data_IF_147236065864
#
_entry.id   IF_147236065864
#
_cell.length_a   1.000
_cell.length_b   1.000
_cell.length_c   1.000
_cell.angle_alpha   90.00
_cell.angle_beta   90.00
_cell.angle_gamma   90.00
#
_symmetry.space_group_name_H-M   'P 1'
#
loop_
_entity.id
_entity.type
_entity.pdbx_description
1 polymer ?
#
# COMPACT_ATOMS: atom_id res chain seq x y z
N UNK A 1 18.06 -10.15 -38.67
CA UNK A 1 17.16 -9.09 -38.32
C UNK A 1 16.78 -8.22 -39.30
N UNK A 2 15.31 -7.68 -40.04
CA UNK A 2 15.75 -7.47 -40.87
C UNK A 2 15.67 -5.52 -40.75
N UNK A 3 16.39 -4.63 -41.67
CA UNK A 3 16.59 -3.25 -41.31
C UNK A 3 15.18 -2.54 -40.46
N UNK A 4 14.07 -3.05 -41.28
CA UNK A 4 12.72 -2.61 -40.78
C UNK A 4 12.33 -2.62 -38.98
N UNK A 5 13.02 -3.89 -38.93
CA UNK A 5 12.56 -4.64 -37.28
C UNK A 5 13.72 -3.47 -36.82
N UNK A 6 14.59 -3.36 -36.91
CA UNK A 6 15.98 -2.52 -35.92
C UNK A 6 15.29 -0.79 -36.35
N UNK A 7 14.69 -0.30 -36.88
CA UNK A 7 14.20 0.72 -36.96
C UNK A 7 12.82 1.30 -36.13
N UNK A 8 12.16 -0.20 -36.26
CA UNK A 8 10.64 0.03 -35.13
C UNK A 8 11.13 -0.12 -33.49
N UNK A 9 11.79 -0.98 -33.57
CA UNK A 9 12.38 -1.02 -31.82
C UNK A 9 13.54 -0.07 -31.22
N UNK A 10 13.97 1.09 -32.75
CA UNK A 10 14.59 2.24 -32.17
C UNK A 10 13.10 3.19 -31.89
N UNK A 11 12.49 3.28 -32.74
CA UNK A 11 11.43 4.16 -32.17
C UNK A 11 10.73 4.23 -31.14
N UNK A 12 10.46 2.73 -30.83
CA UNK A 12 10.29 2.91 -29.39
C UNK A 12 11.47 2.92 -28.39
N UNK A 13 12.32 2.76 -28.51
CA UNK A 13 13.23 3.01 -27.64
C UNK A 13 13.39 4.87 -27.50
N UNK A 14 12.87 5.30 -28.49
CA UNK A 14 13.41 6.97 -28.57
C UNK A 14 11.68 7.12 -27.75
N UNK A 15 10.75 6.63 -27.92
CA UNK A 15 9.47 7.08 -27.88
C UNK A 15 9.32 6.80 -26.15
N UNK A 16 9.91 5.89 -25.53
CA UNK A 16 10.05 5.33 -24.18
C UNK A 16 10.91 6.40 -23.56
N UNK A 17 12.11 6.62 -24.16
CA UNK A 17 13.33 7.45 -23.52
C UNK A 17 12.05 9.06 -23.77
N UNK A 18 11.84 9.87 -24.43
CA UNK A 18 11.07 10.89 -24.14
C UNK A 18 9.90 11.23 -23.13
N UNK A 19 9.16 9.52 -23.12
CA UNK A 19 8.09 9.75 -22.40
C UNK A 19 8.52 9.94 -20.61
N UNK A 20 9.58 9.12 -20.50
CA UNK A 20 10.63 9.24 -18.90
C UNK A 20 11.17 10.50 -18.83
N UNK A 21 11.83 11.55 -20.21
CA UNK A 21 11.99 12.62 -20.09
C UNK A 21 10.95 13.87 -19.77
N UNK A 22 9.80 13.58 -20.32
CA UNK A 22 9.13 14.31 -19.88
C UNK A 22 8.65 14.57 -18.52
N UNK A 23 8.28 12.98 -18.52
CA UNK A 23 7.86 12.88 -16.43
C UNK A 23 9.05 13.68 -15.84
N UNK A 24 9.76 13.59 -16.17
CA UNK A 24 11.16 13.86 -15.26
C UNK A 24 11.28 15.72 -15.39
N UNK A 25 10.71 16.12 -16.15
CA UNK A 25 10.41 17.49 -17.15
C UNK A 25 9.81 17.95 -16.19
N UNK A 26 8.83 17.63 -16.03
CA UNK A 26 7.32 17.78 -15.73
C UNK A 26 7.42 18.36 -13.88
N UNK A 27 7.77 17.30 -13.40
CA UNK A 27 8.26 16.94 -12.00
C UNK A 27 9.41 18.15 -11.86
N UNK A 28 10.08 18.01 -12.56
CA UNK A 28 11.17 19.17 -11.91
C UNK A 28 10.66 20.87 -12.73
N UNK A 29 9.72 21.27 -13.10
CA UNK A 29 9.08 22.32 -13.59
C UNK A 29 8.37 22.67 -12.08
N UNK A 30 7.51 21.47 -12.02
CA UNK A 30 6.59 21.81 -10.52
C UNK A 30 7.31 22.13 -9.78
N UNK A 31 8.53 21.88 -9.07
CA UNK A 31 9.84 21.80 -7.72
C UNK A 31 9.95 23.66 -8.32
N UNK A 32 10.36 23.42 -8.88
CA UNK A 32 10.98 24.70 -9.64
C UNK A 32 10.15 26.25 -9.30
N UNK A 33 8.82 25.34 -9.91
CA UNK A 33 8.01 26.85 -9.51
C UNK A 33 7.20 26.85 -8.25
N UNK A 34 7.22 25.57 -7.80
CA UNK A 34 6.56 25.76 -5.91
C UNK A 34 8.10 26.70 -5.49
N UNK A 35 9.37 26.18 -5.83
CA UNK A 35 11.05 26.96 -5.06
C UNK A 35 10.34 28.39 -5.25
N UNK A 36 10.06 28.82 -7.00
CA UNK A 36 9.76 30.05 -7.04
C UNK A 36 8.48 31.05 -6.33
N UNK A 37 7.38 30.31 -6.57
CA UNK A 37 6.71 30.97 -5.53
C UNK A 37 6.96 31.16 -3.93
N UNK A 38 7.48 30.26 -3.52
CA UNK A 38 8.06 30.23 -2.19
C UNK A 38 8.52 31.79 -1.76
N UNK A 39 9.75 31.54 -2.75
CA UNK A 39 11.18 32.96 -2.69
C UNK A 39 10.38 34.15 -3.18
N UNK A 40 9.48 34.24 -4.14
CA UNK A 40 8.92 35.39 -4.56
C UNK A 40 7.69 36.01 -3.78
N UNK A 41 7.51 35.46 -2.53
CA UNK A 41 6.30 35.58 -1.69
C UNK A 41 4.94 35.59 -2.29
N UNK A 42 4.72 34.89 -3.66
CA UNK A 42 3.46 34.69 -4.23
C UNK A 42 2.50 33.65 -2.99
N UNK A 43 3.51 32.57 -2.38
CA UNK A 43 2.58 31.71 -1.26
C UNK A 43 3.73 31.94 0.01
N UNK A 44 2.95 31.65 0.89
CA UNK A 44 3.77 32.08 2.19
C UNK A 44 4.59 30.70 2.62
N UNK A 45 5.58 31.20 2.29
CA UNK A 45 6.73 30.16 2.84
C UNK A 45 6.75 29.77 4.46
N UNK A 46 5.98 29.91 5.03
CA UNK A 46 5.53 29.33 6.30
C UNK A 46 4.69 28.54 6.38
N UNK A 47 3.19 28.58 5.31
CA UNK A 47 2.68 27.74 5.11
C UNK A 47 2.42 26.91 4.39
N UNK A 48 3.32 27.32 3.32
CA UNK A 48 3.76 25.95 2.18
C UNK A 48 4.61 25.27 2.17
N UNK A 49 6.06 25.77 2.96
CA UNK A 49 7.22 25.29 3.23
C UNK A 49 7.98 25.63 0.96
N UNK A 50 8.81 25.25 1.21
CA UNK A 50 9.76 24.98 -0.15
C UNK A 50 10.61 23.63 -0.14
N UNK A 51 10.72 23.25 -1.34
CA UNK A 51 11.53 21.87 -1.54
C UNK A 51 12.88 22.26 -1.16
N UNK A 52 13.39 23.24 -0.83
CA UNK A 52 15.25 23.72 -0.32
C UNK A 52 14.73 23.59 1.47
N UNK A 53 13.73 24.46 1.92
CA UNK A 53 13.27 23.82 2.95
C UNK A 53 13.13 22.59 3.31
N UNK A 54 12.82 21.31 3.02
CA UNK A 54 12.15 20.15 2.92
C UNK A 54 13.71 19.69 3.10
N UNK A 55 14.68 19.89 2.02
CA UNK A 55 15.94 19.02 2.15
C UNK A 55 16.36 19.31 3.35
N UNK A 56 16.55 20.67 3.29
CA UNK A 56 17.76 21.48 4.90
C UNK A 56 16.88 20.42 6.11
N UNK A 57 15.63 20.48 6.31
CA UNK A 57 14.84 19.85 7.49
C UNK A 57 15.38 18.31 7.46
N UNK A 58 15.17 17.78 6.41
CA UNK A 58 15.19 15.95 6.52
C UNK A 58 17.09 16.01 6.30
N UNK A 59 18.21 16.60 6.43
CA UNK A 59 19.30 16.59 6.85
C UNK A 59 19.35 16.74 7.87
N UNK A 60 19.27 17.96 8.48
CA UNK A 60 19.08 18.10 10.27
C UNK A 60 18.95 17.24 10.80
N UNK A 61 17.17 16.67 10.43
CA UNK A 61 16.82 15.39 11.27
C UNK A 61 17.92 14.08 10.81
N UNK A 62 18.24 13.73 9.86
CA UNK A 62 19.59 13.02 9.76
C UNK A 62 20.94 13.15 10.81
N UNK A 63 20.60 14.10 10.54
CA UNK A 63 22.40 14.34 11.88
C UNK A 63 21.82 14.01 13.09
N UNK A 64 21.03 13.96 13.75
CA UNK A 64 20.40 13.75 14.98
C UNK A 64 19.59 12.05 15.38
N UNK A 65 19.31 11.46 13.75
CA UNK A 65 18.67 10.06 14.26
C UNK A 65 17.28 9.77 14.14
N UNK A 66 16.45 11.29 14.19
CA UNK A 66 15.56 10.92 14.63
C UNK A 66 14.23 10.82 13.56
N UNK A 67 14.70 11.09 12.33
CA UNK A 67 14.05 10.57 11.37
C UNK A 67 13.67 9.30 10.86
N UNK A 68 14.77 8.32 11.10
CA UNK A 68 15.21 6.87 10.87
C UNK A 68 14.49 6.40 11.92
N UNK A 69 14.07 6.60 13.12
CA UNK A 69 13.32 6.14 14.50
C UNK A 69 12.06 6.15 13.58
N UNK A 70 12.04 7.74 13.22
CA UNK A 70 9.77 7.41 13.13
C UNK A 70 10.49 6.77 11.45
N UNK A 71 10.66 6.67 10.71
CA UNK A 71 10.57 5.72 9.34
C UNK A 71 10.82 4.44 9.57
N UNK A 72 11.79 3.51 10.74
CA UNK A 72 11.58 2.48 11.27
C UNK A 72 10.26 1.73 12.29
N UNK A 73 9.71 2.44 12.75
CA UNK A 73 8.70 2.26 13.45
C UNK A 73 7.52 2.27 12.29
N UNK A 74 7.31 3.10 11.69
CA UNK A 74 5.89 3.17 10.13
C UNK A 74 6.51 2.05 9.42
N UNK A 75 7.77 1.30 8.84
CA UNK A 75 8.02 0.28 8.50
C UNK A 75 7.22 -0.66 8.85
N UNK A 76 7.91 -1.17 10.12
CA UNK A 76 7.66 -2.18 11.14
C UNK A 76 6.02 -2.23 11.68
N UNK A 77 5.47 -1.26 11.45
CA UNK A 77 3.97 -1.31 11.81
C UNK A 77 3.46 -1.65 10.33
N UNK A 78 3.48 -1.33 9.53
CA UNK A 78 3.09 -1.81 7.83
C UNK A 78 3.48 -2.79 7.53
N UNK A 79 4.75 -3.37 7.77
CA UNK A 79 5.46 -4.79 7.28
C UNK A 79 4.18 -5.80 7.92
N UNK A 80 4.16 -5.68 9.17
CA UNK A 80 3.54 -6.27 10.30
C UNK A 80 1.57 -6.38 9.53
N UNK A 81 1.18 -5.36 9.74
CA UNK A 81 -0.11 -4.99 8.91
C UNK A 81 -0.10 -6.29 7.75
N UNK A 82 0.67 -5.79 6.88
CA UNK A 82 0.47 -6.44 5.62
C UNK A 82 0.56 -8.00 6.01
N UNK A 83 1.94 -8.74 6.32
CA UNK A 83 1.83 -9.68 7.10
C UNK A 83 0.63 -10.57 7.36
N UNK A 84 -0.16 -9.67 8.27
CA UNK A 84 -1.10 -10.11 9.26
C UNK A 84 -2.28 -10.42 7.87
N UNK A 85 -2.60 -9.37 7.21
CA UNK A 85 -3.40 -9.51 6.07
C UNK A 85 -3.83 -10.39 4.75
N UNK A 86 -2.45 -10.64 4.85
CA UNK A 86 -1.94 -11.54 3.49
C UNK A 86 -1.96 -12.41 4.06
N UNK A 87 -1.46 -13.18 5.03
CA UNK A 87 -1.69 -14.35 5.74
C UNK A 87 -3.96 -14.75 6.02
N UNK A 88 -4.06 -13.97 6.94
CA UNK A 88 -5.22 -14.26 7.01
C UNK A 88 -6.63 -13.79 5.78
N UNK A 89 -6.00 -13.42 4.89
CA UNK A 89 -7.24 -13.33 4.06
C UNK A 89 -7.10 -14.25 2.85
N UNK A 90 -6.09 -14.71 2.39
CA UNK A 90 -5.44 -15.97 2.39
C UNK A 90 -6.14 -17.03 2.49
N UNK A 91 -6.08 -17.42 4.16
CA UNK A 91 -6.85 -18.57 5.22
C UNK A 91 -8.14 -18.07 5.00
N UNK A 92 -8.96 -17.33 5.19
CA UNK A 92 -10.53 -17.24 5.05
C UNK A 92 -10.63 -17.18 3.72
N UNK A 93 -10.21 -16.60 2.60
CA UNK A 93 -10.60 -16.82 1.32
C UNK A 93 -10.80 -18.51 0.61
N UNK A 94 -9.58 -19.07 1.12
CA UNK A 94 -9.38 -20.33 1.23
C UNK A 94 -10.75 -21.43 1.63
N UNK A 95 -10.87 -20.96 3.24
CA UNK A 95 -11.69 -21.71 3.43
C UNK A 95 -13.44 -21.41 3.32
N UNK A 96 -13.64 -20.10 2.48
CA UNK A 96 -14.44 -19.35 1.53
C UNK A 96 -14.50 -20.42 0.87
N UNK A 97 -13.86 -20.50 -0.24
CA UNK A 97 -13.60 -21.57 -1.46
C UNK A 97 -14.46 -22.81 -1.03
N UNK A 98 -13.55 -23.30 0.28
CA UNK A 98 -14.07 -24.50 0.64
C UNK A 98 -14.99 -24.90 0.99
N UNK A 99 -16.02 -23.81 1.38
CA UNK A 99 -17.55 -24.16 2.21
C UNK A 99 -18.45 -23.01 1.50
N UNK A 100 -18.63 -23.76 0.21
CA UNK A 100 -20.14 -22.33 -0.57
C UNK A 100 -20.58 -21.78 0.43
N UNK A 101 -21.63 -22.64 1.04
CA UNK A 101 -22.79 -21.84 2.50
C UNK A 101 -22.03 -21.17 3.07
N UNK A 102 -21.19 -20.98 3.53
CA UNK A 102 -20.35 -20.46 4.37
C UNK A 102 -20.41 -18.34 4.00
N UNK A 103 -19.77 -18.79 2.30
CA UNK A 103 -19.59 -18.01 1.38
C UNK A 103 -20.30 -17.14 1.55
N UNK A 104 -21.72 -17.91 0.94
CA UNK A 104 -23.11 -16.91 0.73
C UNK A 104 -23.58 -16.74 2.15
N UNK A 105 -23.24 -17.02 2.57
CA UNK A 105 -23.89 -16.38 4.27
C UNK A 105 -22.82 -15.10 4.73
N UNK A 106 -21.53 -15.11 4.35
CA UNK A 106 -21.02 -14.24 4.62
C UNK A 106 -20.48 -12.97 3.72
N UNK A 107 -20.53 -13.20 2.70
CA UNK A 107 -20.87 -12.22 1.17
C UNK A 107 -20.99 -11.16 1.60
N UNK A 108 -22.84 -10.84 1.93
CA UNK A 108 -23.10 -9.56 1.87
C UNK A 108 -22.43 -8.91 3.52
N UNK A 109 -22.27 -9.79 4.83
CA UNK A 109 -21.76 -9.32 5.86
C UNK A 109 -19.85 -8.41 5.12
N UNK A 110 -19.26 -9.35 3.99
CA UNK A 110 -17.93 -8.52 3.80
C UNK A 110 -18.36 -7.22 3.21
N UNK A 111 -18.82 -7.65 2.60
CA UNK A 111 -19.13 -5.91 1.34
C UNK A 111 -19.94 -4.99 2.48
N UNK A 112 -20.40 -5.52 3.15
CA UNK A 112 -20.76 -3.78 4.14
C UNK A 112 -19.27 -3.60 4.90
N UNK A 113 -18.42 -4.74 5.62
CA UNK A 113 -17.68 -4.14 6.63
C UNK A 113 -16.29 -3.61 5.92
N UNK A 114 -16.52 -3.74 4.37
CA UNK A 114 -16.02 -3.69 3.34
C UNK A 114 -16.11 -1.71 3.28
N UNK A 115 -17.10 -1.45 3.09
CA UNK A 115 -17.62 0.00 2.74
C UNK A 115 -17.39 0.57 4.07
N UNK A 116 -16.99 0.00 5.40
CA UNK A 116 -17.34 1.05 6.57
C UNK A 116 -15.87 2.34 6.35
N UNK A 117 -15.97 3.14 6.57
CA UNK A 117 -15.52 4.25 6.76
C UNK A 117 -14.31 3.92 7.52
N UNK A 118 -13.07 3.55 7.21
CA UNK A 118 -12.20 2.53 8.58
C UNK A 118 -11.51 3.73 9.20
N UNK A 119 -11.26 5.14 9.14
CA UNK A 119 -11.10 6.19 9.72
C UNK A 119 -11.42 6.54 11.15
N UNK A 120 -13.08 6.11 10.81
CA UNK A 120 -14.27 6.25 11.89
C UNK A 120 -13.81 4.98 12.71
N UNK A 121 -13.05 4.14 12.38
CA UNK A 121 -13.09 2.75 13.52
C UNK A 121 -11.33 3.06 14.65
N UNK A 122 -10.63 4.27 14.00
CA UNK A 122 -9.29 3.81 14.67
C UNK A 122 -10.05 4.67 16.01
N UNK A 123 -10.74 5.68 16.50
CA UNK A 123 -11.24 5.67 17.82
C UNK A 123 -11.75 4.86 18.44
N UNK A 124 -12.77 3.80 18.07
CA UNK A 124 -12.93 2.51 18.92
C UNK A 124 -11.81 1.67 19.21
N UNK A 125 -10.98 1.51 18.14
CA UNK A 125 -9.87 1.15 18.35
C UNK A 125 -8.84 1.05 19.46
N UNK A 126 -8.87 2.38 19.73
CA UNK A 126 -8.23 2.79 20.75
C UNK A 126 -9.10 2.42 22.07
N UNK A 127 -9.73 2.55 22.44
CA UNK A 127 -11.10 2.71 23.87
C UNK A 127 -10.28 1.23 23.78
N UNK A 128 -10.89 0.13 23.06
CA UNK A 128 -11.01 -1.06 23.38
C UNK A 128 -9.38 -1.88 23.19
N UNK A 129 -8.61 -1.20 22.45
CA UNK A 129 -6.97 -1.81 22.62
C UNK A 129 -6.17 -0.85 23.07
N UNK A 130 -6.06 0.32 23.73
CA UNK A 130 -5.34 1.32 24.49
C UNK A 130 -4.29 2.00 23.28
N UNK A 131 -3.57 3.48 23.54
CA UNK A 131 -3.03 3.63 22.36
C UNK A 131 -1.64 3.32 22.48
N UNK A 132 -1.41 1.79 21.82
CA UNK A 132 -0.13 1.54 21.52
C UNK A 132 -0.39 0.78 19.66
N UNK A 133 0.81 0.34 19.62
CA UNK A 133 1.37 -0.38 18.49
C UNK A 133 0.52 -1.30 18.06
N UNK A 134 -0.54 -2.20 19.04
CA UNK A 134 -1.12 -2.87 18.12
C UNK A 134 -2.19 -2.58 18.07
N UNK A 135 -2.69 -1.42 18.58
CA UNK A 135 -4.07 -0.54 17.65
C UNK A 135 -3.57 0.00 16.30
N UNK A 136 -2.40 0.29 16.27
CA UNK A 136 -2.07 1.04 14.86
C UNK A 136 -1.91 -0.46 14.04
N UNK A 137 -1.51 -0.94 14.50
CA UNK A 137 -1.54 -2.79 13.13
C UNK A 137 -2.63 -3.24 12.63
N UNK A 138 -3.49 -3.08 14.07
CA UNK A 138 -4.99 -3.28 13.79
C UNK A 138 -5.67 -2.61 12.78
N UNK A 139 -5.38 -1.20 13.12
CA UNK A 139 -5.82 -0.16 12.24
C UNK A 139 -5.68 -0.46 10.64
N UNK A 140 -4.35 -0.63 10.78
CA UNK A 140 -3.37 -0.87 8.96
C UNK A 140 -4.28 -2.31 8.67
N UNK A 141 -4.37 -3.35 9.42
CA UNK A 141 -4.79 -4.76 9.07
C UNK A 141 -6.68 -4.20 8.32
N UNK A 142 -7.41 -3.31 9.25
CA UNK A 142 -8.51 -2.96 9.37
C UNK A 142 -9.38 -2.29 7.61
N UNK A 143 -8.16 -1.65 7.50
CA UNK A 143 -8.39 -0.97 6.22
C UNK A 143 -8.22 -1.81 4.75
N UNK A 144 -7.24 -2.97 4.68
CA UNK A 144 -7.24 -3.89 3.91
C UNK A 144 -7.96 -5.11 3.71
N UNK A 145 -8.05 -5.48 5.44
CA UNK A 145 -8.33 -7.20 5.09
C UNK A 145 -9.72 -7.91 4.39
N UNK A 146 -10.89 -6.96 4.45
CA UNK A 146 -11.99 -7.35 3.64
C UNK A 146 -12.10 -7.50 2.61
N UNK A 147 -11.30 -6.19 1.70
CA UNK A 147 -11.07 -6.13 0.40
C UNK A 147 -10.14 -7.20 -0.16
N UNK A 148 -9.51 -7.48 0.60
CA UNK A 148 -8.42 -8.57 0.04
C UNK A 148 -8.86 -9.94 -0.02
N UNK A 149 -9.66 -10.37 1.46
CA UNK A 149 -10.55 -11.71 1.21
C UNK A 149 -11.82 -11.69 0.04
N UNK A 150 -12.48 -10.81 -0.50
CA UNK A 150 -12.98 -10.41 -1.20
C UNK A 150 -12.53 -10.94 -2.60
N UNK A 151 -11.17 -10.11 -2.74
CA UNK A 151 -10.38 -10.09 -4.45
C UNK A 151 -9.74 -11.44 -4.23
N UNK A 152 -9.89 -12.00 -3.21
CA UNK A 152 -9.18 -13.37 -3.49
C UNK A 152 -9.76 -14.41 -3.55
N UNK A 153 -11.22 -14.44 -2.73
CA UNK A 153 -12.16 -15.33 -3.01
C UNK A 153 -13.05 -15.14 -4.08
N UNK A 154 -12.90 -14.30 -4.72
CA UNK A 154 -13.49 -14.05 -6.17
C UNK A 154 -12.70 -14.65 -7.05
N UNK A 155 -11.27 -14.13 -7.07
CA UNK A 155 -10.17 -15.06 -8.16
C UNK A 155 -10.32 -16.54 -7.72
N UNK A 156 -10.34 -16.93 -6.71
CA UNK A 156 -10.52 -18.28 -6.29
C UNK A 156 -11.72 -18.96 -7.40
N UNK A 157 -12.88 -18.42 -7.06
CA UNK A 157 -13.72 -18.89 -7.31
C UNK A 157 -14.23 -18.83 -9.21
N UNK A 158 -13.49 -17.85 -9.84
CA UNK A 158 -13.05 -17.64 -11.72
C UNK A 158 -12.55 -18.67 -11.99
N UNK A 159 -11.40 -19.44 -11.42
CA UNK A 159 -10.67 -20.54 -11.58
C UNK A 159 -11.76 -21.53 -12.71
N UNK A 160 -10.92 -21.83 -13.79
CA UNK A 160 -11.62 -22.44 -14.91
C UNK A 160 -12.00 -23.55 -14.23
N UNK A 161 -13.80 -23.71 -14.15
CA UNK A 161 -14.37 -25.10 -13.92
C UNK A 161 -13.84 -26.18 -14.79
N UNK A 162 -13.77 -26.48 -15.92
CA UNK A 162 -13.06 -27.68 -16.79
C UNK A 162 -12.04 -28.23 -16.18
N UNK A 163 -10.90 -27.29 -15.25
CA UNK A 163 -9.82 -27.79 -14.85
C UNK A 163 -10.58 -29.05 -13.15
N UNK A 164 -11.14 -28.34 -12.91
CA UNK A 164 -11.19 -28.51 -11.08
C UNK A 164 -12.40 -29.84 -11.81
N UNK A 165 -13.02 -29.64 -12.61
CA UNK A 165 -13.95 -31.33 -13.17
C UNK A 165 -12.72 -31.85 -13.09
N UNK A 166 -11.53 -32.19 -14.58
CA UNK A 166 -11.03 -32.74 -14.58
C UNK A 166 -9.96 -33.11 -13.30
N UNK A 167 -9.86 -32.81 -12.40
CA UNK A 167 -9.59 -33.36 -10.81
C UNK A 167 -10.17 -34.37 -10.18
N UNK A 168 -11.92 -34.12 -10.43
CA UNK A 168 -12.79 -35.38 -9.95
C UNK A 168 -13.11 -36.16 -10.70
N UNK A 169 -13.23 -36.05 -12.35
CA UNK A 169 -13.12 -37.33 -13.17
C UNK A 169 -11.53 -38.17 -12.78
N UNK A 170 -10.75 -37.70 -12.49
CA UNK A 170 -9.79 -38.41 -11.33
C UNK A 170 -9.49 -39.23 -10.28
N UNK A 171 -10.83 -39.16 -9.82
CA UNK A 171 -11.13 -39.37 -8.10
C UNK A 171 -10.76 -38.98 -7.45
N UNK A 172 -9.74 -37.51 -7.89
CA UNK A 172 -9.24 -36.59 -6.61
C UNK A 172 -10.39 -35.92 -5.77
N UNK A 173 -10.05 -35.56 -4.82
CA UNK A 173 -11.05 -35.16 -3.75
C UNK A 173 -10.99 -32.94 -3.88
N UNK A 174 -11.73 -32.57 -3.25
CA UNK A 174 -11.32 -31.18 -3.15
C UNK A 174 -10.24 -30.31 -2.61
N UNK A 175 -9.36 -30.92 -1.56
CA UNK A 175 -7.99 -30.36 -1.62
C UNK A 175 -7.05 -30.66 -2.01
N UNK A 176 -7.31 -31.83 -3.54
CA UNK A 176 -6.57 -31.81 -4.76
C UNK A 176 -6.89 -30.91 -5.81
N UNK A 177 -7.97 -30.60 -5.88
CA UNK A 177 -8.58 -29.13 -6.54
C UNK A 177 -7.51 -28.04 -5.95
N UNK A 178 -8.14 -27.89 -5.45
CA UNK A 178 -7.42 -26.32 -4.66
C UNK A 178 -5.89 -26.61 -4.53
N UNK A 179 -4.95 -27.61 -3.94
CA UNK A 179 -3.50 -27.37 -3.90
C UNK A 179 -3.00 -27.46 -5.35
N UNK A 180 -4.02 -28.26 -6.59
CA UNK A 180 -3.25 -28.14 -7.55
C UNK A 180 -3.57 -27.74 -8.61
N UNK A 181 -4.93 -26.51 -8.41
CA UNK A 181 -5.64 -26.07 -9.75
C UNK A 181 -6.06 -24.75 -9.24
N UNK A 182 -6.33 -24.41 -7.87
CA UNK A 182 -6.93 -23.40 -7.60
C UNK A 182 -5.65 -22.40 -7.15
N UNK A 183 -5.25 -22.87 -6.19
CA UNK A 183 -3.98 -22.23 -5.62
C UNK A 183 -2.74 -21.73 -6.39
N UNK A 184 -2.17 -22.57 -7.25
CA UNK A 184 -1.26 -22.65 -8.30
C UNK A 184 -1.80 -21.65 -9.43
N UNK A 185 -3.01 -21.80 -9.36
CA UNK A 185 -3.69 -20.63 -10.76
C UNK A 185 -4.32 -19.36 -10.21
N UNK A 186 -4.01 -19.07 -8.91
CA UNK A 186 -4.22 -18.16 -8.20
C UNK A 186 -3.03 -16.63 -7.97
N UNK A 187 -2.39 -17.66 -8.18
CA UNK A 187 -0.15 -16.83 -8.13
C UNK A 187 -0.56 -15.92 -8.38
N UNK A 188 -0.80 -15.34 -9.64
CA UNK A 188 -0.58 -14.13 -10.09
C UNK A 188 -1.40 -13.21 -9.54
N UNK A 189 -2.83 -13.31 -9.21
CA UNK A 189 -3.50 -12.55 -8.38
C UNK A 189 -3.16 -12.57 -6.52
N UNK A 190 -2.99 -13.36 -6.02
CA UNK A 190 -2.52 -13.17 -4.40
C UNK A 190 -1.37 -12.28 -4.80
N UNK A 191 -0.52 -11.84 -5.61
CA UNK A 191 0.99 -11.43 -6.09
C UNK A 191 0.07 -9.66 -6.27
N UNK A 192 -1.10 -9.89 -7.30
CA UNK A 192 -1.57 -8.45 -7.73
C UNK A 192 -2.19 -7.99 -6.60
N UNK A 193 -2.89 -8.96 -5.35
CA UNK A 193 -3.89 -8.40 -4.26
C UNK A 193 -2.37 -7.69 -3.41
N UNK A 194 -1.76 -8.13 -3.15
CA UNK A 194 -0.43 -8.35 -2.18
C UNK A 194 -0.57 -6.78 -2.03
N UNK A 195 0.11 -6.26 -3.79
CA UNK A 195 0.75 -4.69 -3.95
C UNK A 195 -0.32 -4.01 -3.55
N UNK A 196 -1.61 -4.04 -3.56
CA UNK A 196 -2.43 -3.25 -3.07
C UNK A 196 -2.75 -3.45 -1.89
N UNK A 197 -2.89 -4.64 -1.34
CA UNK A 197 -2.36 -4.37 0.30
C UNK A 197 -0.94 -3.61 1.03
N UNK A 198 -0.22 -3.54 0.60
CA UNK A 198 1.21 -2.98 1.01
C UNK A 198 0.51 -1.40 1.28
N UNK A 199 -0.19 -0.81 0.19
CA UNK A 199 -0.50 0.46 0.32
C UNK A 199 -1.73 0.74 1.28
N UNK A 200 -2.49 0.02 1.29
CA UNK A 200 -3.93 0.01 1.66
C UNK A 200 -3.16 0.01 3.59
N UNK A 201 -2.36 -1.02 4.03
CA UNK A 201 -1.73 -0.96 5.61
C UNK A 201 -1.05 0.21 5.57
N UNK A 202 -0.08 0.94 4.66
CA UNK A 202 0.26 2.02 5.08
C UNK A 202 -0.15 2.85 5.34
N UNK A 203 -1.50 3.35 4.38
CA UNK A 203 -2.71 4.34 4.96
C UNK A 203 -3.28 4.27 6.57
N UNK A 204 -3.85 2.64 6.55
CA UNK A 204 -4.55 2.43 7.75
C UNK A 204 -3.17 2.65 8.95
N UNK A 205 -1.95 1.99 8.78
CA UNK A 205 -1.08 2.69 9.78
C UNK A 205 -0.70 4.15 10.04
N UNK A 206 -0.75 5.03 8.80
CA UNK A 206 -0.77 6.51 8.98
C UNK A 206 -2.03 6.82 10.09
N UNK A 207 -3.33 6.67 9.55
CA UNK A 207 -3.99 7.03 10.41
C UNK A 207 -4.26 6.41 11.91
N UNK A 208 -4.15 5.26 12.17
CA UNK A 208 -3.57 4.46 13.24
C UNK A 208 -2.77 5.70 13.86
N UNK A 209 -1.52 5.58 13.54
CA UNK A 209 -0.24 6.85 14.02
C UNK A 209 -0.62 7.83 14.03
N UNK A 210 -2.06 9.12 13.55
CA UNK A 210 -2.31 9.73 13.95
C UNK A 210 -3.14 9.82 15.32
N UNK A 211 -4.00 9.32 15.86
CA UNK A 211 -4.51 8.86 16.92
C UNK A 211 -3.52 8.37 18.19
N UNK A 212 -3.17 7.19 17.89
CA UNK A 212 -2.61 6.20 19.31
C UNK A 212 -1.30 6.39 18.98
N UNK A 213 -0.21 6.92 17.86
CA UNK A 213 1.16 6.56 18.23
C UNK A 213 1.62 7.90 19.28
N UNK A 214 3.05 7.39 19.58
CA UNK A 214 4.11 8.96 20.17
C UNK A 214 5.29 8.80 19.20
N UNK A 215 5.68 7.83 18.33
CA UNK A 215 6.19 8.15 17.48
C UNK A 215 5.70 7.47 15.83
N UNK A 216 6.84 7.58 14.80
CA UNK A 216 6.09 6.82 13.70
C UNK A 216 6.34 8.49 12.65
N UNK A 217 6.04 8.06 11.36
CA UNK A 217 5.87 9.52 10.29
C UNK A 217 4.63 9.90 10.05
N UNK A 218 3.70 9.45 10.73
CA UNK A 218 2.13 9.82 11.14
C UNK A 218 2.05 10.48 11.86
N UNK A 219 2.47 9.93 13.16
CA UNK A 219 2.77 10.79 14.44
C UNK A 219 2.94 12.37 14.25
N UNK A 220 4.67 12.00 13.28
CA UNK A 220 5.52 13.16 12.89
C UNK A 220 4.65 14.50 12.23
N UNK A 221 3.70 13.94 10.82
CA UNK A 221 3.08 14.78 10.14
C UNK A 221 1.69 15.44 11.77
N UNK A 222 0.87 14.81 12.25
CA UNK A 222 0.09 15.33 12.92
C UNK A 222 0.80 16.24 13.88
N UNK A 223 1.91 16.19 14.57
CA UNK A 223 2.44 17.06 15.76
C UNK A 223 2.90 17.73 15.11
N UNK A 224 3.44 18.02 13.71
CA UNK A 224 3.93 18.88 13.03
C UNK A 224 2.84 19.96 12.54
N UNK A 225 1.41 19.54 12.37
CA UNK A 225 0.43 20.52 12.21
C UNK A 225 0.23 21.16 12.85
N UNK A 226 0.22 20.30 14.65
CA UNK A 226 -0.18 20.93 15.83
C UNK A 226 0.51 22.26 16.24
N UNK A 227 2.00 22.39 15.82
CA UNK A 227 2.68 22.73 16.41
C UNK A 227 3.48 23.73 15.07
N UNK A 228 2.68 23.43 14.12
CA UNK A 228 3.24 24.77 13.15
C UNK A 228 4.45 25.02 12.51
N UNK A 229 4.49 23.25 12.70
CA UNK A 229 6.04 23.29 12.00
C UNK A 229 6.07 22.18 10.22
N UNK A 230 5.78 23.04 9.44
CA UNK A 230 4.72 22.65 8.17
C UNK A 230 5.84 21.77 7.58
N UNK A 231 7.35 22.77 7.39
CA UNK A 231 8.40 21.78 6.79
C UNK A 231 8.52 20.21 7.35
N UNK A 232 8.62 20.22 8.50
CA UNK A 232 8.37 18.53 8.98
C UNK A 232 7.19 17.68 8.40
N UNK A 233 6.49 18.25 8.24
CA UNK A 233 4.65 18.26 7.79
C UNK A 233 5.38 16.92 6.53
N UNK A 234 5.70 18.69 5.52
CA UNK A 234 6.07 18.09 4.05
C UNK A 234 6.76 17.21 3.68
N UNK A 235 7.87 17.10 4.67
CA UNK A 235 9.10 15.93 4.78
C UNK A 235 8.68 14.87 5.27
N UNK A 236 7.42 14.76 5.79
CA UNK A 236 7.02 13.60 6.53
C UNK A 236 6.25 12.68 5.51
N UNK A 237 5.52 13.32 4.70
CA UNK A 237 4.75 13.08 3.30
C UNK A 237 5.50 12.90 2.01
N UNK A 238 6.90 13.73 2.15
CA UNK A 238 7.75 13.14 0.74
C UNK A 238 8.52 11.78 1.40
N UNK A 239 8.59 11.68 2.72
CA UNK A 239 9.31 10.16 3.21
C UNK A 239 8.54 8.88 2.53
N UNK A 240 7.05 9.21 2.94
CA UNK A 240 6.08 8.04 2.76
C UNK A 240 5.58 7.99 1.09
N UNK A 241 5.65 9.32 0.73
CA UNK A 241 6.06 8.58 -0.93
C UNK A 241 6.59 8.15 -1.20
N UNK A 242 7.95 8.06 -0.90
CA UNK A 242 9.30 6.99 -1.12
C UNK A 242 9.17 5.81 -0.26
N UNK A 243 8.51 5.69 0.41
CA UNK A 243 8.34 4.52 1.22
C UNK A 243 7.17 3.93 0.65
N UNK A 244 6.39 4.28 0.33
CA UNK A 244 5.22 3.66 -0.55
C UNK A 244 5.67 3.07 -2.10
N UNK A 245 6.45 3.94 -2.82
CA UNK A 245 7.24 3.20 -3.70
C UNK A 245 7.82 2.41 -3.76
N UNK A 246 9.07 2.42 -2.72
CA UNK A 246 9.86 1.47 -2.75
C UNK A 246 8.99 0.09 -2.34
N UNK A 247 8.26 -0.09 -1.38
CA UNK A 247 7.66 -1.07 -1.02
C UNK A 247 6.84 -1.47 -2.37
N UNK A 248 5.90 -0.70 -2.90
CA UNK A 248 5.61 -1.54 -4.08
C UNK A 248 6.66 -2.04 -5.04
N UNK A 249 7.57 -1.45 -5.13
CA UNK A 249 8.71 -1.76 -6.44
C UNK A 249 9.31 -3.38 -5.62
N UNK A 250 9.49 -3.21 -4.28
CA UNK A 250 9.93 -4.80 -3.82
C UNK A 250 9.10 -5.95 -4.11
N UNK A 251 7.76 -5.57 -4.31
CA UNK A 251 6.45 -6.92 -4.15
C UNK A 251 6.34 -7.02 -5.83
N UNK A 252 6.52 -5.89 -7.12
CA UNK A 252 6.43 -6.03 -8.17
C UNK A 252 8.03 -6.87 -8.06
N UNK A 253 9.24 -6.75 -7.74
CA UNK A 253 10.11 -7.74 -8.03
C UNK A 253 10.00 -9.22 -7.71
N UNK A 254 9.54 -9.68 -6.58
CA UNK A 254 9.04 -10.75 -6.36
C UNK A 254 7.66 -11.36 -7.65
N UNK A 255 7.42 -10.54 -8.30
CA UNK A 255 6.87 -10.90 -9.30
C UNK A 255 7.12 -11.74 -10.87
N UNK A 256 8.46 -10.95 -10.84
CA UNK A 256 9.34 -11.43 -11.94
C UNK A 256 10.09 -12.83 -11.64
#
# INVERSE_FOLDING_TARGET
MTTEHLRFLKKIRRRRRMVVFLRILILFLFLLQWEICADTGVVDSFIFSSPSRIVTCFLKMTEDGSVFHHIGITLYETLVSFLLVTLTSILIAILLWCFHGLSEILDPYMVVLNSLPKSALAPLLIVWLGANTTTIVVAGMSVAIFGSILNLYTSFSTIDQEKIRLIYTLHGKRRHALTKVVLPGSIPAIISNMKVNIGLCLVGVIIGEFLAARSGLGYLIIYSSQVFKLDWLLMSICILCIIAVLLYAIINLIEK
#
